data_IF_505563636527
#
_entry.id   IF_505563636527
#
_cell.length_a   1.000
_cell.length_b   1.000
_cell.length_c   1.000
_cell.angle_alpha   90.00
_cell.angle_beta   90.00
_cell.angle_gamma   90.00
#
_symmetry.space_group_name_H-M   'P 1'
#
loop_
_entity.id
_entity.type
_entity.pdbx_description
1 polymer ?
#
# COMPACT_ATOMS: atom_id res chain seq x y z
N UNK A 1 31.51 -54.03 48.15
CA UNK A 1 30.33 -53.67 49.05
C UNK A 1 30.23 -52.06 49.24
N UNK A 2 28.83 -52.09 48.99
CA UNK A 2 28.10 -50.36 48.61
C UNK A 2 27.96 -49.89 47.47
N UNK A 3 26.98 -48.76 46.86
CA UNK A 3 26.72 -48.35 45.94
C UNK A 3 25.91 -48.90 44.21
N UNK A 4 25.14 -48.37 43.67
CA UNK A 4 23.69 -48.07 44.21
C UNK A 4 22.89 -48.21 43.47
N UNK A 5 21.67 -48.70 43.60
CA UNK A 5 20.66 -48.39 42.77
C UNK A 5 20.03 -47.37 42.49
N UNK A 6 19.66 -47.04 41.30
CA UNK A 6 18.92 -45.79 40.51
C UNK A 6 19.33 -45.51 39.53
N UNK A 7 18.70 -46.05 37.82
CA UNK A 7 18.39 -44.95 36.75
C UNK A 7 17.66 -46.07 36.17
N UNK A 8 16.45 -45.97 36.81
CA UNK A 8 14.86 -46.38 35.72
C UNK A 8 13.96 -45.49 36.08
N UNK A 9 14.22 -44.01 35.64
CA UNK A 9 13.09 -42.94 36.07
C UNK A 9 13.25 -41.81 35.10
N UNK A 10 13.42 -41.64 33.60
CA UNK A 10 13.84 -40.57 33.05
C UNK A 10 13.30 -40.63 31.68
N UNK A 11 11.80 -41.00 31.60
CA UNK A 11 11.58 -40.73 30.08
C UNK A 11 9.71 -41.12 30.43
N UNK A 12 9.10 -40.21 31.08
CA UNK A 12 7.87 -39.29 31.19
C UNK A 12 7.71 -37.91 31.51
N UNK A 13 8.38 -37.05 30.99
CA UNK A 13 7.81 -35.93 31.76
C UNK A 13 7.87 -34.86 30.44
N UNK A 14 7.83 -35.15 29.37
CA UNK A 14 7.83 -34.37 28.54
C UNK A 14 6.16 -34.71 27.31
N UNK A 15 5.60 -35.56 27.69
CA UNK A 15 4.01 -35.62 27.03
C UNK A 15 2.92 -34.58 27.96
N UNK A 16 2.91 -34.55 29.30
CA UNK A 16 2.15 -34.41 30.02
C UNK A 16 2.06 -32.56 29.70
N UNK A 17 2.76 -31.58 29.75
CA UNK A 17 2.66 -29.94 29.53
C UNK A 17 2.21 -29.70 27.75
N UNK A 18 2.38 -30.67 26.82
CA UNK A 18 1.69 -30.21 25.32
C UNK A 18 0.48 -30.53 25.58
N UNK A 19 -0.24 -31.37 26.50
CA UNK A 19 -1.82 -31.46 26.53
C UNK A 19 -2.39 -30.58 27.04
N UNK A 20 -1.79 -29.65 28.12
CA UNK A 20 -2.19 -28.62 28.95
C UNK A 20 -2.58 -27.43 28.07
N UNK A 21 -1.72 -27.29 26.75
CA UNK A 21 -1.71 -26.37 26.01
C UNK A 21 -2.50 -26.54 25.50
N UNK A 22 -3.24 -27.70 24.48
CA UNK A 22 -3.83 -28.29 23.60
C UNK A 22 -5.51 -27.92 23.97
N UNK A 23 -5.68 -28.39 25.93
CA UNK A 23 -6.76 -28.25 25.88
C UNK A 23 -7.28 -26.83 26.48
N UNK A 24 -6.47 -25.74 27.12
CA UNK A 24 -6.53 -24.77 27.34
C UNK A 24 -6.73 -24.12 25.49
N UNK A 25 -6.26 -24.01 25.20
CA UNK A 25 -6.38 -23.76 23.46
C UNK A 25 -7.94 -24.20 23.04
N UNK A 26 -8.44 -25.75 22.86
CA UNK A 26 -9.67 -26.28 22.76
C UNK A 26 -10.60 -24.89 23.68
N UNK A 27 -10.48 -25.23 24.93
CA UNK A 27 -11.39 -24.65 25.85
C UNK A 27 -11.16 -22.94 25.52
N UNK A 28 -10.58 -22.59 24.85
CA UNK A 28 -10.28 -20.78 24.41
C UNK A 28 -11.01 -20.81 23.88
N UNK A 29 -10.65 -21.80 22.22
CA UNK A 29 -11.72 -21.12 21.19
C UNK A 29 -13.10 -21.83 21.76
N UNK A 30 -13.62 -22.81 22.46
CA UNK A 30 -15.10 -22.84 22.79
C UNK A 30 -15.83 -22.23 23.47
N UNK A 31 -14.76 -21.54 24.24
CA UNK A 31 -15.28 -19.80 24.94
C UNK A 31 -15.41 -19.13 24.06
N UNK A 32 -14.61 -18.83 23.28
CA UNK A 32 -14.62 -17.53 22.21
C UNK A 32 -16.21 -17.94 20.89
N UNK A 33 -16.20 -19.05 20.49
CA UNK A 33 -17.20 -19.66 19.98
C UNK A 33 -18.38 -19.37 20.63
N UNK A 34 -18.47 -19.68 21.72
CA UNK A 34 -19.87 -19.71 22.91
C UNK A 34 -20.15 -17.98 22.70
N UNK A 35 -19.53 -17.22 23.13
CA UNK A 35 -19.51 -16.12 23.15
C UNK A 35 -19.86 -15.57 21.72
N UNK A 36 -19.12 -15.42 20.70
CA UNK A 36 -19.64 -15.53 19.01
C UNK A 36 -21.01 -16.22 19.35
N UNK A 37 -21.63 -17.31 19.41
CA UNK A 37 -22.84 -17.71 19.24
C UNK A 37 -23.85 -17.21 20.37
N UNK A 38 -23.00 -16.32 21.27
CA UNK A 38 -24.80 -15.76 22.71
C UNK A 38 -24.44 -14.47 22.44
N UNK A 39 -23.72 -13.60 21.59
CA UNK A 39 -24.24 -12.24 21.09
C UNK A 39 -24.86 -12.48 20.33
N UNK A 40 -26.09 -11.77 20.68
CA UNK A 40 -27.24 -11.47 20.13
C UNK A 40 -26.68 -10.12 19.16
N UNK A 41 -25.20 -10.15 18.41
CA UNK A 41 -24.84 -9.21 17.27
C UNK A 41 -25.77 -9.70 15.94
N UNK A 42 -26.57 -8.66 15.85
CA UNK A 42 -27.02 -8.31 14.40
C UNK A 42 -26.05 -9.04 13.70
N UNK A 43 -26.14 -9.61 12.48
CA UNK A 43 -25.10 -10.60 11.75
C UNK A 43 -24.40 -9.79 11.37
N UNK A 44 -23.04 -9.83 11.67
CA UNK A 44 -21.98 -8.86 11.30
C UNK A 44 -22.82 -8.65 10.06
N UNK A 45 -22.48 -7.34 9.82
CA UNK A 45 -23.00 -6.91 7.87
C UNK A 45 -21.71 -7.59 7.63
N UNK A 46 -21.76 -8.34 6.58
CA UNK A 46 -20.32 -8.87 5.85
C UNK A 46 -20.99 -7.60 5.01
N UNK A 47 -20.31 -6.78 5.06
CA UNK A 47 -20.20 -5.51 4.06
C UNK A 47 -18.97 -6.28 3.22
N UNK A 48 -19.59 -6.92 1.84
CA UNK A 48 -19.33 -7.47 0.56
C UNK A 48 -17.71 -7.37 0.89
N UNK A 49 -17.19 -7.93 1.08
CA UNK A 49 -15.44 -7.95 1.03
C UNK A 49 -14.97 -7.11 -0.41
N UNK A 50 -15.55 -7.46 -1.72
CA UNK A 50 -15.11 -7.30 -2.53
C UNK A 50 -16.59 -6.15 -3.18
N UNK A 51 -16.83 -5.27 -3.95
CA UNK A 51 -17.74 -4.34 -4.35
C UNK A 51 -18.22 -4.55 -5.17
N UNK A 52 -19.93 -4.60 -4.91
CA UNK A 52 -20.41 -5.39 -5.80
C UNK A 52 -20.82 -4.98 -7.48
N UNK A 53 -19.84 -4.17 -8.22
CA UNK A 53 -19.79 -4.01 -9.13
C UNK A 53 -18.57 -4.62 -9.84
N UNK A 54 -17.89 -5.20 -9.13
CA UNK A 54 -16.50 -5.95 -9.62
C UNK A 54 -16.46 -6.51 -10.61
N UNK A 55 -15.80 -6.74 -11.84
CA UNK A 55 -15.44 -7.27 -12.47
C UNK A 55 -14.26 -7.78 -13.47
N UNK A 56 -13.82 -8.45 -13.98
CA UNK A 56 -12.95 -8.69 -14.55
C UNK A 56 -12.45 -7.53 -15.71
N UNK A 57 -11.32 -6.98 -16.16
CA UNK A 57 -11.12 -6.30 -17.29
C UNK A 57 -9.84 -6.61 -17.95
N UNK A 58 -9.25 -5.75 -18.69
CA UNK A 58 -8.17 -5.66 -19.28
C UNK A 58 -7.28 -4.19 -19.58
N UNK A 59 -6.52 -3.45 -19.71
CA UNK A 59 -5.80 -2.41 -19.95
C UNK A 59 -4.49 -2.27 -19.77
N UNK A 60 -3.90 -2.10 -21.24
CA UNK A 60 -2.62 -2.24 -21.87
C UNK A 60 -2.27 -3.99 -21.89
N UNK A 61 -3.29 -4.61 -21.61
CA UNK A 61 -3.12 -6.72 -21.94
C UNK A 61 -3.06 -6.97 -20.84
N UNK A 62 -3.37 -5.85 -19.67
CA UNK A 62 -3.58 -6.69 -18.09
C UNK A 62 -4.60 -6.76 -17.44
N UNK A 63 -4.57 -8.02 -16.73
CA UNK A 63 -5.58 -8.36 -16.06
C UNK A 63 -5.70 -6.52 -14.54
N UNK A 64 -7.38 -6.52 -14.74
CA UNK A 64 -7.66 -5.30 -14.06
C UNK A 64 -9.12 -5.43 -13.61
N UNK A 65 -9.53 -5.04 -12.44
CA UNK A 65 -10.85 -4.77 -11.96
C UNK A 65 -11.65 -3.73 -12.58
N UNK A 66 -12.79 -3.82 -12.79
CA UNK A 66 -13.75 -3.35 -12.93
C UNK A 66 -14.93 -2.53 -12.66
N UNK A 67 -14.74 -1.38 -12.18
CA UNK A 67 -15.88 -0.61 -10.68
C UNK A 67 -16.54 -0.01 -11.55
N UNK A 68 -17.92 -0.26 -10.70
CA UNK A 68 -18.94 1.35 -11.18
C UNK A 68 -18.21 2.55 -10.80
N UNK A 69 -18.62 3.97 -11.47
CA UNK A 69 -18.18 5.38 -10.60
C UNK A 69 -18.46 5.31 -9.14
N UNK A 70 -20.12 5.36 -8.86
CA UNK A 70 -19.95 5.05 -7.22
C UNK A 70 -18.82 3.99 -6.84
N UNK A 71 -18.35 3.01 -6.88
CA UNK A 71 -17.81 1.76 -6.44
C UNK A 71 -16.55 2.46 -6.00
N UNK A 72 -16.21 2.95 -7.53
CA UNK A 72 -14.61 3.55 -7.71
C UNK A 72 -14.80 5.11 -6.72
N UNK A 73 -15.51 5.79 -6.24
CA UNK A 73 -15.24 6.80 -5.27
C UNK A 73 -15.64 5.95 -3.85
N UNK A 74 -16.29 5.05 -3.81
CA UNK A 74 -15.97 4.41 -2.31
C UNK A 74 -15.04 4.04 -2.06
N UNK A 75 -14.63 2.95 -2.71
CA UNK A 75 -12.76 2.15 -3.10
C UNK A 75 -12.11 4.05 -2.22
N UNK A 76 -11.77 5.35 -3.32
CA UNK A 76 -10.87 5.79 -2.83
C UNK A 76 -11.18 6.89 -2.10
N UNK A 77 -12.63 6.83 -0.84
CA UNK A 77 -12.80 7.37 0.37
C UNK A 77 -12.29 6.36 1.27
N UNK A 78 -12.14 4.93 0.94
CA UNK A 78 -11.94 3.91 1.89
C UNK A 78 -10.59 3.90 1.90
N UNK A 79 -9.46 3.92 0.43
CA UNK A 79 -7.95 4.20 0.67
C UNK A 79 -8.09 5.60 1.63
N UNK A 80 -8.38 6.99 1.16
CA UNK A 80 -8.26 7.77 2.17
C UNK A 80 -8.26 7.72 3.67
N UNK A 81 -9.12 6.70 4.06
CA UNK A 81 -9.54 6.58 5.40
C UNK A 81 -8.40 6.00 5.99
N UNK A 82 -7.53 5.44 5.41
CA UNK A 82 -6.63 5.01 6.01
C UNK A 82 -4.99 5.67 6.47
N UNK A 83 -5.80 6.30 7.79
CA UNK A 83 -4.60 7.54 8.11
C UNK A 83 -3.35 6.91 8.56
N UNK A 84 -3.03 5.61 8.53
CA UNK A 84 -1.22 5.37 8.60
C UNK A 84 -0.98 5.44 7.30
N UNK A 85 -1.19 5.87 5.93
CA UNK A 85 -0.86 5.96 5.04
C UNK A 85 -0.73 7.73 4.66
N UNK A 86 0.82 8.25 5.13
CA UNK A 86 0.78 9.58 5.26
C UNK A 86 0.64 10.12 3.49
N UNK A 87 -0.68 10.31 3.21
CA UNK A 87 -0.81 11.27 2.19
C UNK A 87 -0.67 12.48 1.76
N UNK A 88 -0.27 13.32 3.42
CA UNK A 88 0.38 14.48 2.57
C UNK A 88 1.88 15.05 2.84
N UNK A 89 2.77 13.42 2.43
CA UNK A 89 4.01 14.02 2.55
C UNK A 89 4.41 13.11 1.16
N UNK A 90 4.32 14.50 0.55
CA UNK A 90 4.54 14.84 -0.97
C UNK A 90 5.91 14.68 -1.29
N UNK A 91 7.24 14.32 -0.29
CA UNK A 91 8.49 15.22 -1.22
C UNK A 91 9.03 13.17 -1.55
N UNK A 92 8.59 12.27 -1.22
CA UNK A 92 8.17 10.84 -1.55
C UNK A 92 7.81 9.81 -1.20
N UNK A 93 7.78 8.67 -1.10
CA UNK A 93 6.76 7.97 -0.98
C UNK A 93 6.18 6.93 -1.66
N UNK A 94 5.80 7.93 -2.82
CA UNK A 94 4.87 7.14 -3.53
C UNK A 94 4.67 5.67 -4.04
N UNK A 95 5.74 5.54 -4.12
CA UNK A 95 5.96 3.67 -4.61
C UNK A 95 5.16 3.01 -3.01
N UNK A 96 6.05 3.47 -2.24
CA UNK A 96 5.37 3.17 -0.57
C UNK A 96 3.60 2.44 -0.37
N UNK A 97 3.46 4.55 -0.28
CA UNK A 97 1.69 4.16 -0.46
C UNK A 97 0.71 3.88 -1.64
N UNK A 98 1.32 3.47 -2.81
CA UNK A 98 0.67 2.97 -4.24
C UNK A 98 0.76 1.66 -4.06
N UNK A 99 2.21 0.71 -2.94
CA UNK A 99 2.04 -0.55 -3.08
C UNK A 99 1.20 -0.84 -1.65
N UNK A 100 1.11 -0.20 -0.79
CA UNK A 100 0.40 -0.63 0.18
C UNK A 100 -1.49 0.29 -0.13
N UNK A 101 -1.59 0.73 -0.83
CA UNK A 101 -3.21 0.73 -1.34
C UNK A 101 -3.33 -0.05 -2.22
N UNK A 102 -2.64 -0.60 -3.28
CA UNK A 102 -2.84 -1.71 -4.09
C UNK A 102 -2.87 -3.17 -3.12
N UNK A 103 -2.23 -3.23 -2.32
CA UNK A 103 -2.42 -3.94 -1.32
C UNK A 103 -3.56 -4.66 -0.24
N UNK A 104 -3.98 -3.55 0.12
CA UNK A 104 -5.44 -3.02 0.47
C UNK A 104 -6.38 -3.33 -0.37
N UNK A 105 -6.79 -2.75 -1.35
CA UNK A 105 -7.44 -3.18 -2.84
C UNK A 105 -7.52 -4.76 -3.59
N UNK A 106 -6.30 -5.39 -2.98
CA UNK A 106 -6.26 -6.67 -3.43
C UNK A 106 -6.87 -7.65 -2.40
N UNK A 107 -6.45 -7.31 -0.89
CA UNK A 107 -7.25 -7.93 0.28
C UNK A 107 -9.48 -8.12 0.38
N UNK A 108 -9.79 -7.09 -0.99
CA UNK A 108 -11.12 -6.24 -0.88
C UNK A 108 -11.06 -7.31 -2.69
N UNK A 109 -10.48 -8.17 -2.92
CA UNK A 109 -10.88 -8.49 -4.29
C UNK A 109 -10.87 -7.62 -5.53
N UNK A 110 -9.91 -6.31 -5.20
CA UNK A 110 -10.32 -5.57 -6.44
C UNK A 110 -8.90 -5.89 -6.69
N UNK A 111 -8.45 -6.22 -8.05
CA UNK A 111 -6.72 -6.04 -8.47
C UNK A 111 -6.72 -5.09 -9.61
N UNK A 112 -5.97 -4.19 -8.65
CA UNK A 112 -5.58 -2.67 -9.46
C UNK A 112 -4.03 -3.25 -10.47
N UNK A 113 -4.12 -2.24 -11.77
CA UNK A 113 -2.81 -1.49 -11.86
C UNK A 113 -1.75 -0.88 -10.83
N UNK A 114 -0.79 -0.98 -11.20
CA UNK A 114 -0.12 0.51 -11.41
C UNK A 114 -0.03 1.77 -12.41
N UNK A 115 0.09 2.97 -12.13
CA UNK A 115 0.44 3.94 -13.05
C UNK A 115 1.02 4.54 -12.69
N UNK A 116 2.56 4.28 -13.82
CA UNK A 116 3.34 4.98 -13.44
C UNK A 116 3.59 6.56 -14.26
N UNK A 117 3.29 7.79 -13.84
CA UNK A 117 3.99 8.33 -14.66
C UNK A 117 4.96 9.54 -14.54
N UNK A 118 5.82 9.54 -15.69
CA UNK A 118 7.45 10.12 -15.57
C UNK A 118 7.89 10.98 -16.58
N UNK A 119 8.47 11.61 -16.70
CA UNK A 119 9.45 12.51 -17.60
C UNK A 119 11.17 12.10 -17.50
N UNK A 120 11.53 12.48 -18.82
CA UNK A 120 12.59 12.50 -18.77
C UNK A 120 13.68 12.79 -17.58
N UNK A 121 14.59 11.83 -17.19
CA UNK A 121 15.46 12.23 -16.07
C UNK A 121 16.10 13.14 -16.66
N UNK A 122 16.65 12.94 -17.90
CA UNK A 122 17.76 14.21 -17.96
C UNK A 122 17.40 15.59 -18.96
N UNK A 123 16.25 15.56 -18.67
CA UNK A 123 15.62 16.93 -19.59
C UNK A 123 14.76 17.89 -18.74
N UNK A 124 14.48 18.87 -18.59
CA UNK A 124 13.63 20.18 -17.68
C UNK A 124 11.94 20.10 -18.32
N UNK A 125 10.92 20.51 -18.52
CA UNK A 125 10.64 20.53 -17.03
C UNK A 125 10.38 18.66 -16.22
N UNK A 126 10.13 19.23 -14.55
CA UNK A 126 9.91 18.22 -13.83
C UNK A 126 7.87 17.98 -13.90
N UNK A 127 7.83 16.70 -13.29
CA UNK A 127 6.42 16.97 -12.96
C UNK A 127 6.40 17.98 -11.77
N UNK A 128 5.54 18.72 -11.59
CA UNK A 128 5.18 19.66 -10.52
C UNK A 128 3.80 19.72 -9.85
N UNK A 129 3.94 19.66 -8.96
CA UNK A 129 2.76 19.62 -8.15
C UNK A 129 2.67 20.70 -7.05
N UNK A 130 1.66 21.35 -6.25
CA UNK A 130 1.16 22.33 -5.35
C UNK A 130 1.39 20.97 -3.68
N UNK A 131 2.01 21.75 -3.17
CA UNK A 131 2.35 21.61 -1.55
C UNK A 131 1.43 21.57 -0.97
N UNK A 132 1.03 20.63 -0.14
CA UNK A 132 -0.06 21.16 1.08
C UNK A 132 -0.35 22.34 1.77
N UNK A 133 0.88 22.58 2.06
CA UNK A 133 1.33 23.94 2.67
C UNK A 133 0.92 25.05 1.95
N UNK A 134 0.66 24.91 0.59
CA UNK A 134 0.44 26.16 -0.32
C UNK A 134 1.25 27.39 -0.93
N UNK A 135 2.58 27.07 -0.52
CA UNK A 135 3.58 27.96 -0.32
C UNK A 135 4.83 27.71 -1.26
N UNK A 136 4.86 25.88 -1.27
CA UNK A 136 5.96 25.33 -2.17
C UNK A 136 4.89 24.46 -3.52
N UNK A 137 5.80 24.25 -4.22
CA UNK A 137 5.92 23.74 -5.03
C UNK A 137 6.83 21.93 -4.94
N UNK A 138 6.24 20.87 -5.27
CA UNK A 138 6.92 19.68 -5.31
C UNK A 138 7.45 19.15 -6.64
N UNK A 139 8.74 18.90 -6.86
CA UNK A 139 9.26 18.53 -8.49
C UNK A 139 9.79 17.09 -8.40
N UNK A 140 8.93 16.26 -9.10
CA UNK A 140 9.20 14.94 -9.16
C UNK A 140 9.47 14.23 -10.14
N UNK A 141 10.43 13.12 -10.46
CA UNK A 141 10.86 12.50 -11.92
C UNK A 141 9.90 11.39 -11.80
N UNK A 142 9.25 11.47 -11.13
CA UNK A 142 7.98 10.00 -11.54
C UNK A 142 7.38 10.48 -10.39
N UNK A 143 5.98 9.65 -10.55
CA UNK A 143 5.06 9.34 -9.28
C UNK A 143 4.44 7.90 -9.98
N UNK A 144 3.46 7.96 -9.07
CA UNK A 144 3.06 6.33 -9.28
C UNK A 144 1.60 6.33 -8.34
N UNK A 145 0.47 5.78 -8.67
CA UNK A 145 -0.87 5.20 -8.44
C UNK A 145 -1.24 4.32 -8.55
N UNK A 146 -2.44 3.54 -7.14
CA UNK A 146 -2.72 2.68 -8.14
C UNK A 146 -4.15 2.97 -9.17
N UNK A 147 -4.31 2.03 -10.17
CA UNK A 147 -5.30 2.69 -11.40
C UNK A 147 -6.45 0.90 -11.34
N UNK A 148 -7.79 1.58 -11.72
CA UNK A 148 -9.04 0.36 -11.85
C UNK A 148 -9.53 1.34 -13.12
N UNK A 149 -10.62 0.12 -13.41
CA UNK A 149 -11.26 0.29 -14.90
C UNK A 149 -12.66 0.86 -14.06
N UNK A 150 -13.35 1.68 -14.87
CA UNK A 150 -14.54 2.23 -14.25
C UNK A 150 -15.56 2.29 -15.12
N UNK A 151 -16.70 1.67 -15.62
CA UNK A 151 -17.70 1.45 -16.41
C UNK A 151 -18.37 2.82 -15.85
N UNK A 152 -18.71 3.34 -17.25
CA UNK A 152 -19.67 4.92 -17.35
C UNK A 152 -20.24 4.76 -18.74
N UNK A 153 -21.79 4.56 -18.79
CA UNK A 153 -22.14 4.82 -19.93
C UNK A 153 -21.83 3.17 -21.14
N UNK A 154 -21.59 2.36 -20.08
CA UNK A 154 -21.22 0.97 -20.92
C UNK A 154 -19.12 0.64 -21.32
N UNK A 155 -19.17 2.69 -21.19
CA UNK A 155 -17.19 2.31 -21.68
C UNK A 155 -16.67 2.26 -20.35
N UNK A 156 -15.33 1.45 -20.63
CA UNK A 156 -14.55 1.35 -19.65
C UNK A 156 -13.67 2.31 -19.72
N UNK A 157 -13.23 2.96 -18.60
CA UNK A 157 -12.44 4.11 -18.30
C UNK A 157 -11.13 4.14 -17.39
N UNK A 158 -10.07 4.17 -17.59
CA UNK A 158 -8.76 4.26 -16.60
C UNK A 158 -9.39 5.33 -15.21
N UNK A 159 -9.60 5.02 -14.40
CA UNK A 159 -9.29 5.77 -13.03
C UNK A 159 -8.09 5.60 -12.14
N UNK A 160 -7.86 6.70 -11.59
CA UNK A 160 -6.33 6.40 -10.76
C UNK A 160 -6.89 6.84 -9.28
N UNK A 161 -6.54 6.11 -8.15
CA UNK A 161 -7.16 6.47 -6.67
C UNK A 161 -5.73 6.84 -5.98
N UNK A 162 -5.92 8.49 -5.19
CA UNK A 162 -4.86 8.73 -5.49
C UNK A 162 -4.73 9.60 -4.64
N UNK A 163 -5.03 9.51 -3.18
CA UNK A 163 -5.46 10.98 -2.16
C UNK A 163 -4.47 11.66 -1.89
N UNK A 164 -3.42 11.60 -2.31
CA UNK A 164 -1.86 12.35 -2.04
C UNK A 164 -2.10 13.68 -3.28
N UNK A 165 -3.04 13.73 -4.01
CA UNK A 165 -3.52 14.38 -5.21
C UNK A 165 -4.72 14.99 -5.07
N UNK A 166 -5.79 13.92 -5.10
CA UNK A 166 -6.80 14.30 -5.40
C UNK A 166 -7.70 14.17 -4.37
N UNK A 167 -9.25 14.61 -4.55
CA UNK A 167 -9.81 14.86 -3.78
C UNK A 167 -10.99 13.74 -3.96
N UNK A 168 -10.79 12.82 -5.07
CA UNK A 168 -11.73 12.04 -5.59
C UNK A 168 -11.40 10.85 -6.24
N UNK A 169 -11.53 9.79 -6.54
CA UNK A 169 -11.14 9.08 -7.67
C UNK A 169 -11.33 9.86 -9.26
N UNK A 170 -10.20 9.78 -10.04
CA UNK A 170 -10.18 10.68 -11.38
C UNK A 170 -10.06 9.95 -12.47
N UNK A 171 -10.48 10.01 -13.46
CA UNK A 171 -9.87 9.62 -15.22
C UNK A 171 -8.10 9.83 -14.82
N UNK A 172 -7.59 8.84 -15.97
CA UNK A 172 -6.35 8.91 -15.85
C UNK A 172 -5.94 10.15 -16.79
N UNK A 173 -6.38 11.00 -17.55
CA UNK A 173 -5.96 12.02 -18.26
C UNK A 173 -6.31 13.42 -17.26
N UNK A 174 -7.31 13.29 -16.07
CA UNK A 174 -7.60 14.35 -15.33
C UNK A 174 -5.79 14.42 -14.30
N UNK A 175 -6.04 13.22 -13.69
CA UNK A 175 -4.60 12.80 -12.58
C UNK A 175 -3.61 13.24 -13.71
N UNK A 176 -3.36 13.24 -15.02
CA UNK A 176 -1.99 13.61 -15.88
C UNK A 176 -2.01 15.29 -16.12
N UNK A 177 -3.05 15.90 -16.31
CA UNK A 177 -3.26 17.11 -15.97
C UNK A 177 -2.79 17.78 -15.07
N UNK A 178 -2.88 17.52 -13.63
CA UNK A 178 -2.89 17.88 -12.42
C UNK A 178 -1.23 18.00 -12.12
N UNK A 179 -0.35 16.99 -13.09
CA UNK A 179 1.23 16.47 -12.79
C UNK A 179 1.74 17.86 -13.65
N UNK A 180 1.09 18.20 -14.73
CA UNK A 180 1.64 18.75 -15.89
C UNK A 180 0.76 20.29 -15.52
N UNK A 181 0.08 20.85 -14.63
CA UNK A 181 -0.59 22.29 -14.81
C UNK A 181 0.04 23.21 -14.89
N UNK A 182 1.74 23.10 -14.68
CA UNK A 182 2.79 24.19 -14.45
C UNK A 182 2.98 24.07 -16.28
N UNK A 183 2.90 22.96 -16.86
CA UNK A 183 3.71 22.82 -18.40
C UNK A 183 2.59 21.75 -18.94
N UNK A 184 1.49 22.05 -19.74
CA UNK A 184 0.73 21.33 -20.62
C UNK A 184 1.40 20.44 -21.31
N UNK A 185 2.85 20.90 -22.27
CA UNK A 185 3.24 20.44 -23.07
C UNK A 185 4.48 19.95 -22.56
N UNK A 186 4.57 19.37 -21.61
CA UNK A 186 5.61 18.20 -21.28
C UNK A 186 5.26 16.80 -21.85
N UNK A 187 6.35 16.32 -22.21
CA UNK A 187 5.96 14.94 -22.72
C UNK A 187 6.00 14.04 -21.03
N UNK A 188 4.71 13.49 -20.77
CA UNK A 188 4.42 12.67 -19.81
C UNK A 188 4.59 11.32 -20.19
N UNK A 189 5.71 9.95 -20.00
CA UNK A 189 5.60 8.86 -20.33
C UNK A 189 4.37 7.81 -19.05
N UNK A 190 3.76 7.26 -19.66
CA UNK A 190 1.89 6.88 -18.91
C UNK A 190 2.44 5.16 -18.79
N UNK A 191 2.98 4.38 -18.24
CA UNK A 191 2.95 2.65 -17.82
C UNK A 191 2.28 2.25 -16.78
N UNK A 192 1.36 1.59 -17.23
CA UNK A 192 0.60 0.71 -16.32
C UNK A 192 1.39 -0.97 -16.43
N UNK A 193 1.74 -1.03 -15.37
CA UNK A 193 1.97 -2.12 -14.52
C UNK A 193 1.33 -2.91 -13.33
N UNK A 194 1.73 -4.07 -13.16
CA UNK A 194 1.24 -5.35 -12.40
C UNK A 194 1.37 -4.55 -11.13
N UNK A 195 0.46 -4.84 -10.01
CA UNK A 195 0.41 -4.38 -8.82
C UNK A 195 1.41 -4.33 -7.92
N UNK A 196 1.92 -5.44 -7.90
CA UNK A 196 3.23 -5.68 -7.41
C UNK A 196 4.17 -5.37 -8.10
N UNK A 197 4.89 -4.76 -9.08
CA UNK A 197 6.05 -3.88 -9.29
C UNK A 197 5.67 -2.90 -8.04
N UNK A 198 7.29 -2.63 -7.91
CA UNK A 198 7.39 -1.11 -7.00
C UNK A 198 8.08 0.00 -7.58
N UNK A 199 9.30 -0.16 -8.68
CA UNK A 199 9.66 0.45 -9.29
C UNK A 199 9.90 0.99 -10.53
N UNK A 200 10.06 1.72 -11.17
CA UNK A 200 9.29 2.35 -12.42
C UNK A 200 9.79 1.12 -13.77
N UNK A 201 11.27 1.23 -13.40
CA UNK A 201 12.05 0.00 -14.20
C UNK A 201 11.98 -0.97 -14.45
N UNK A 202 10.68 -1.48 -13.10
CA UNK A 202 10.37 -3.14 -12.87
C UNK A 202 11.43 -4.01 -12.32
N UNK A 203 12.88 -3.70 -12.23
CA UNK A 203 13.73 -4.24 -11.63
C UNK A 203 13.25 -4.63 -9.82
N UNK A 204 12.42 -4.48 -9.18
CA UNK A 204 11.75 -4.94 -8.00
C UNK A 204 10.16 -5.06 -8.44
N UNK A 205 10.22 -6.45 -8.63
CA UNK A 205 8.82 -6.86 -8.01
C UNK A 205 8.45 -7.28 -6.39
N UNK A 206 7.47 -6.68 -5.94
CA UNK A 206 7.70 -7.20 -4.10
C UNK A 206 6.13 -7.74 -4.16
N UNK A 207 6.08 -9.21 -4.03
CA UNK A 207 4.84 -9.96 -3.85
C UNK A 207 4.20 -9.34 -2.57
N UNK A 208 2.79 -9.30 -2.66
CA UNK A 208 2.13 -9.39 -2.03
C UNK A 208 1.85 -10.11 -0.42
N UNK A 209 2.65 -11.57 -1.45
CA UNK A 209 2.79 -12.51 -0.28
C UNK A 209 3.82 -12.49 0.58
N UNK A 210 4.83 -11.98 0.46
CA UNK A 210 6.37 -11.36 1.09
C UNK A 210 5.55 -10.30 2.94
N UNK A 211 5.20 -11.13 3.88
CA UNK A 211 5.05 -10.71 5.20
C UNK A 211 5.97 -9.37 5.79
N UNK A 212 7.42 -10.04 5.30
CA UNK A 212 8.69 -8.97 5.89
C UNK A 212 8.52 -7.87 4.80
N UNK A 213 8.48 -7.83 3.56
CA UNK A 213 8.54 -6.72 2.94
C UNK A 213 7.21 -6.12 3.23
N UNK A 214 5.96 -6.43 3.47
CA UNK A 214 4.67 -5.71 3.83
C UNK A 214 5.37 -5.07 4.86
N UNK A 215 5.57 -5.58 5.98
CA UNK A 215 6.22 -5.13 7.59
C UNK A 215 7.17 -3.47 7.10
N UNK A 216 8.39 -3.98 6.28
CA UNK A 216 8.97 -2.75 5.99
C UNK A 216 8.48 -1.52 5.55
N UNK A 217 7.52 -1.54 4.90
CA UNK A 217 6.92 -0.78 3.70
C UNK A 217 6.00 0.00 4.71
N UNK A 218 5.21 -0.60 5.47
CA UNK A 218 4.39 -0.29 6.88
C UNK A 218 5.15 0.50 7.71
N UNK A 219 6.58 -0.01 7.75
CA UNK A 219 7.66 1.23 8.78
C UNK A 219 8.05 2.24 8.00
N UNK A 220 8.16 2.01 6.40
CA UNK A 220 8.33 3.37 6.33
C UNK A 220 8.03 4.09 5.87
N UNK A 221 6.34 3.73 5.79
CA UNK A 221 4.86 4.68 5.61
C UNK A 221 4.78 5.60 7.04
N UNK A 222 5.14 4.61 8.58
CA UNK A 222 5.08 5.20 9.93
C UNK A 222 5.94 6.11 9.91
N UNK A 223 7.15 5.69 9.35
CA UNK A 223 8.78 7.21 9.43
C UNK A 223 8.26 8.48 8.55
N UNK A 224 7.44 8.31 7.27
CA UNK A 224 6.95 9.06 6.75
C UNK A 224 5.93 9.89 7.37
N UNK A 225 5.37 9.07 7.95
CA UNK A 225 4.00 9.88 8.73
C UNK A 225 4.32 10.89 9.86
N UNK A 226 5.46 10.41 10.74
CA UNK A 226 6.36 11.05 11.70
C UNK A 226 6.93 12.66 10.71
N UNK A 227 7.59 12.21 9.95
CA UNK A 227 8.12 13.64 9.13
C UNK A 227 6.92 14.54 8.79
N UNK A 228 5.93 13.64 8.29
CA UNK A 228 4.69 14.89 7.90
C UNK A 228 4.09 15.86 8.79
N UNK A 229 4.05 15.22 10.31
CA UNK A 229 3.69 16.33 11.10
C UNK A 229 4.57 17.20 11.67
N UNK A 230 6.10 17.06 11.37
CA UNK A 230 6.68 18.84 11.20
C UNK A 230 6.43 19.51 10.19
N UNK A 231 6.28 20.64 10.11
CA UNK A 231 6.58 21.70 8.99
C UNK A 231 7.49 21.53 8.54
N UNK A 232 9.05 21.31 9.40
CA UNK A 232 10.41 21.23 8.51
C UNK A 232 10.32 20.00 7.80
N UNK A 233 9.78 18.60 8.09
CA UNK A 233 10.10 17.34 8.06
C UNK A 233 10.64 16.46 6.86
N UNK A 234 9.63 17.14 6.27
CA UNK A 234 9.86 17.45 4.87
C UNK A 234 11.51 17.16 4.41
N UNK A 235 11.74 18.27 4.61
CA UNK A 235 13.47 19.14 4.23
C UNK A 235 14.36 18.71 5.21
N UNK A 236 14.04 18.02 6.22
CA UNK A 236 14.74 17.12 7.15
C UNK A 236 14.60 15.68 6.44
N UNK A 237 13.78 15.11 5.73
CA UNK A 237 14.01 14.07 5.12
C UNK A 237 14.69 14.45 4.10
N UNK A 238 14.74 14.87 3.40
CA UNK A 238 15.82 15.14 2.03
C UNK A 238 17.29 15.74 2.92
N UNK A 239 17.57 16.62 3.97
CA UNK A 239 18.64 16.37 4.40
C UNK A 239 19.46 14.90 5.20
N UNK A 240 18.54 14.17 5.80
CA UNK A 240 19.27 12.77 6.11
C UNK A 240 19.41 11.95 4.87
N UNK A 241 18.53 11.90 3.81
CA UNK A 241 18.51 11.20 2.64
C UNK A 241 19.79 11.39 1.57
N UNK A 242 20.67 13.06 1.58
CA UNK A 242 21.58 13.20 1.21
C UNK A 242 22.70 13.00 1.58
N UNK A 243 23.07 13.32 3.06
CA UNK A 243 23.66 12.80 3.90
C UNK A 243 24.42 11.49 4.03
N UNK A 244 22.96 10.49 3.64
CA UNK A 244 23.28 8.81 3.59
C UNK A 244 23.62 8.69 2.17
N UNK A 245 23.38 9.54 1.02
CA UNK A 245 24.23 9.18 0.21
C UNK A 245 25.82 9.76 -0.29
N UNK A 246 26.21 10.85 0.57
CA UNK A 246 26.99 11.03 1.07
C UNK A 246 28.37 10.11 1.58
N UNK A 247 27.46 9.47 2.74
CA UNK A 247 28.22 8.47 3.70
C UNK A 247 28.21 7.61 2.44
N UNK A 248 27.51 6.92 1.84
CA UNK A 248 27.65 5.33 0.90
C UNK A 248 28.69 5.84 0.29
N UNK A 249 28.75 6.99 -0.60
CA UNK A 249 29.63 7.46 -1.65
C UNK A 249 31.46 7.37 -0.64
N UNK A 250 31.55 7.83 0.72
CA UNK A 250 32.89 8.04 1.38
C UNK A 250 33.07 6.22 1.74
N UNK A 251 32.02 5.26 1.70
CA UNK A 251 32.80 3.90 1.62
C UNK A 251 32.95 3.19 0.45
N UNK A 252 32.70 3.57 -0.72
CA UNK A 252 33.07 3.06 -1.50
C UNK A 252 34.28 3.52 -2.32
N UNK A 253 34.69 4.28 -1.96
CA UNK A 253 36.36 5.05 -2.51
C UNK A 253 37.62 4.48 -1.03
#
# INVERSE_FOLDING_TARGET
MKGLLALLFSLNASVVSANDGLHSFVKGLDTTLKYVHRADSRPCENEALIPASSQSAKYQGKAVTALSESDAQALFREMQSHTEIPFDFAIAGCEERAHEMSRLMLLKGVRPLKMFASVDENKSPRLEVPHPNGKDKRRWKFHVAPLVMVRINGKEVPYIIDPSMEKKAVPLQEWKKHMTLHDPKIPVMMDATIAEQYDISGRYVRPFSDESWNRANQEKLKEFKEYSKDPDGENNYLFQMQRDLERMDMMDN
#
